data_IF_281308943609
#
_entry.id   IF_281308943609
#
_cell.length_a   1.000
_cell.length_b   1.000
_cell.length_c   1.000
_cell.angle_alpha   90.00
_cell.angle_beta   90.00
_cell.angle_gamma   90.00
#
_symmetry.space_group_name_H-M   'P 1'
#
loop_
_entity.id
_entity.type
_entity.pdbx_description
1 polymer ?
#
# COMPACT_ATOMS: atom_id res chain seq x y z
N UNK A 1 -18.55 -2.47 9.32
CA UNK A 1 -18.34 -3.97 10.07
C UNK A 1 -18.27 -4.71 8.39
N UNK A 2 -17.45 -5.70 8.12
CA UNK A 2 -17.49 -6.53 6.75
C UNK A 2 -18.13 -7.72 7.45
N UNK A 3 -18.73 -8.70 6.80
CA UNK A 3 -18.87 -9.92 6.88
C UNK A 3 -17.81 -10.76 6.35
N UNK A 4 -17.07 -11.77 6.96
CA UNK A 4 -15.98 -12.76 6.83
C UNK A 4 -16.14 -13.39 5.50
N UNK A 5 -17.20 -13.67 4.99
CA UNK A 5 -17.06 -13.92 3.56
C UNK A 5 -16.72 -12.94 2.68
N UNK A 6 -17.33 -11.94 2.79
CA UNK A 6 -17.36 -10.66 1.80
C UNK A 6 -15.46 -10.43 2.07
N UNK A 7 -15.49 -10.09 3.37
CA UNK A 7 -13.91 -9.95 3.47
C UNK A 7 -12.80 -10.90 2.91
N UNK A 8 -12.97 -12.45 2.52
CA UNK A 8 -12.43 -13.16 2.37
C UNK A 8 -12.42 -13.19 0.41
N UNK A 9 -13.65 -12.63 -0.10
CA UNK A 9 -13.67 -12.55 -1.35
C UNK A 9 -13.02 -11.18 -2.09
N UNK A 10 -13.00 -10.09 -1.25
CA UNK A 10 -12.31 -8.24 -1.38
C UNK A 10 -10.70 -8.95 -1.65
N UNK A 11 -10.20 -9.61 -0.50
CA UNK A 11 -8.98 -10.16 -0.26
C UNK A 11 -8.39 -11.22 -1.84
N UNK A 12 -9.49 -12.19 -1.98
CA UNK A 12 -9.07 -12.73 -3.69
C UNK A 12 -8.93 -11.73 -4.38
N UNK A 13 -9.92 -10.84 -4.63
CA UNK A 13 -10.01 -9.81 -5.74
C UNK A 13 -9.10 -8.81 -5.87
N UNK A 14 -8.68 -8.64 -4.92
CA UNK A 14 -7.38 -7.52 -4.54
C UNK A 14 -6.22 -8.21 -5.42
N UNK A 15 -6.04 -9.48 -4.85
CA UNK A 15 -4.76 -10.12 -5.00
C UNK A 15 -4.97 -10.54 -6.46
N UNK A 16 -5.74 -10.86 -6.96
CA UNK A 16 -5.97 -11.40 -8.63
C UNK A 16 -5.51 -9.82 -9.59
N UNK A 17 -6.21 -9.16 -9.03
CA UNK A 17 -5.85 -7.69 -9.40
C UNK A 17 -4.55 -7.14 -9.76
N UNK A 18 -3.91 -7.38 -8.11
CA UNK A 18 -2.54 -7.31 -8.32
C UNK A 18 -1.39 -7.86 -9.22
N UNK A 19 -2.08 -9.41 -9.37
CA UNK A 19 -1.03 -10.16 -9.85
C UNK A 19 -1.58 -9.55 -11.61
N UNK A 20 -2.69 -9.16 -11.76
CA UNK A 20 -3.11 -8.86 -13.61
C UNK A 20 -2.79 -7.78 -13.71
N UNK A 21 -2.29 -6.75 -13.04
CA UNK A 21 -1.67 -5.11 -13.33
C UNK A 21 -0.45 -5.24 -13.61
N UNK A 22 0.48 -6.06 -12.57
CA UNK A 22 2.06 -6.55 -13.03
C UNK A 22 2.15 -7.15 -14.08
N UNK A 23 1.55 -8.42 -14.38
CA UNK A 23 2.07 -8.93 -15.88
C UNK A 23 1.45 -7.53 -16.99
N UNK A 24 0.04 -7.02 -17.19
CA UNK A 24 0.14 -5.79 -17.86
C UNK A 24 1.61 -4.82 -17.56
N UNK A 25 1.64 -4.16 -16.49
CA UNK A 25 2.93 -3.57 -16.52
C UNK A 25 4.77 -4.33 -17.44
N UNK A 26 4.51 -5.28 -16.84
CA UNK A 26 5.38 -6.09 -17.46
C UNK A 26 5.24 -6.10 -19.61
N UNK A 27 4.46 -6.27 -19.64
CA UNK A 27 3.72 -5.80 -21.43
C UNK A 27 4.09 -4.21 -22.08
N UNK A 28 3.70 -3.42 -21.15
CA UNK A 28 3.82 -2.03 -21.45
C UNK A 28 5.14 -1.30 -20.94
N UNK A 29 5.94 -1.69 -20.06
CA UNK A 29 6.97 -1.42 -19.79
C UNK A 29 8.44 -1.89 -20.00
N UNK A 30 9.18 -1.32 -20.88
CA UNK A 30 10.23 -2.04 -21.61
C UNK A 30 11.44 -2.41 -20.43
N UNK A 31 11.79 -3.95 -20.67
CA UNK A 31 12.79 -4.52 -19.62
C UNK A 31 13.94 -3.46 -19.42
N UNK A 32 14.45 -2.64 -20.54
CA UNK A 32 15.85 -2.60 -20.41
C UNK A 32 16.16 -0.87 -20.18
N UNK A 33 14.34 -0.40 -19.98
CA UNK A 33 14.44 1.06 -18.67
C UNK A 33 14.20 0.69 -17.48
N UNK A 34 13.87 -0.28 -17.29
CA UNK A 34 13.88 -1.16 -15.27
C UNK A 34 15.05 -0.87 -14.51
N UNK A 35 14.95 0.31 -13.84
CA UNK A 35 15.97 0.58 -12.89
C UNK A 35 15.83 0.00 -11.78
N UNK A 36 14.64 -0.54 -11.07
CA UNK A 36 14.32 -1.68 -10.04
C UNK A 36 15.16 -2.80 -10.25
N UNK A 37 15.11 -3.30 -11.45
CA UNK A 37 15.40 -4.47 -12.04
C UNK A 37 14.69 -5.82 -11.56
N UNK A 38 13.21 -5.74 -11.44
CA UNK A 38 12.15 -6.06 -10.57
C UNK A 38 10.68 -5.96 -10.50
N UNK A 39 10.48 -4.17 -11.39
CA UNK A 39 9.19 -3.85 -12.24
C UNK A 39 8.43 -2.83 -11.00
N UNK A 40 9.59 -2.71 -9.71
CA UNK A 40 8.92 -2.11 -8.55
C UNK A 40 8.57 -3.03 -7.53
N UNK A 41 9.15 -4.53 -7.63
CA UNK A 41 8.88 -5.46 -6.71
C UNK A 41 9.74 -4.86 -5.25
N UNK A 42 9.16 -4.91 -3.95
CA UNK A 42 9.01 -4.94 -2.37
C UNK A 42 10.68 -5.74 -2.61
N UNK A 43 11.48 -4.90 -1.70
CA UNK A 43 13.04 -5.50 -1.24
C UNK A 43 13.91 -5.33 -0.48
N UNK A 44 14.44 -5.67 -0.20
CA UNK A 44 15.56 -5.20 0.93
C UNK A 44 16.50 -4.07 0.66
N UNK A 45 16.73 -2.63 0.56
CA UNK A 45 17.76 -1.65 0.55
C UNK A 45 19.07 -2.66 1.19
N UNK A 46 19.91 -2.19 0.30
CA UNK A 46 21.91 -2.57 0.56
C UNK A 46 22.27 -1.64 1.82
N UNK A 47 22.07 -2.46 2.89
CA UNK A 47 22.53 -1.65 4.22
C UNK A 47 21.77 -1.68 5.05
N UNK A 48 20.53 -1.80 4.98
CA UNK A 48 19.24 -2.20 6.04
C UNK A 48 18.81 -3.24 6.14
N UNK A 49 18.99 -4.04 7.41
CA UNK A 49 18.35 -5.12 8.19
C UNK A 49 16.97 -5.08 8.16
N UNK A 50 16.17 -6.49 7.83
CA UNK A 50 14.91 -6.91 7.60
C UNK A 50 14.53 -6.54 8.63
N UNK A 51 14.60 -6.26 10.11
CA UNK A 51 13.95 -5.30 11.42
C UNK A 51 13.72 -4.37 10.85
N UNK A 52 14.33 -3.74 10.07
CA UNK A 52 14.16 -1.97 10.13
C UNK A 52 13.15 -2.03 9.08
N UNK A 53 13.11 -2.58 8.00
CA UNK A 53 11.73 -2.89 7.41
C UNK A 53 10.75 -3.29 7.90
N UNK A 54 10.43 -4.11 8.28
CA UNK A 54 9.47 -4.61 8.83
C UNK A 54 9.10 -4.20 10.20
N UNK A 55 9.59 -2.96 11.05
CA UNK A 55 9.14 -1.74 12.05
C UNK A 55 8.78 -0.99 11.06
N UNK A 56 9.27 -0.62 9.94
CA UNK A 56 8.66 0.71 8.93
C UNK A 56 7.53 -0.19 8.48
N UNK A 57 7.49 -1.33 8.16
CA UNK A 57 5.76 -1.36 6.73
C UNK A 57 4.77 -1.46 8.27
N UNK A 58 5.30 -1.72 9.65
CA UNK A 58 3.95 -2.36 10.51
C UNK A 58 3.48 -0.31 11.08
N UNK A 59 4.81 0.13 11.16
CA UNK A 59 4.28 1.83 11.36
C UNK A 59 3.24 2.46 10.08
N UNK A 60 4.03 2.36 9.49
CA UNK A 60 3.29 2.94 7.85
C UNK A 60 1.97 2.09 7.78
N UNK A 61 1.90 0.71 7.99
CA UNK A 61 0.43 -0.10 7.77
C UNK A 61 -0.46 0.83 9.20
N UNK A 62 0.37 0.56 9.85
CA UNK A 62 -0.97 1.06 10.96
C UNK A 62 -0.66 2.75 10.95
N UNK A 63 -0.48 3.68 10.41
CA UNK A 63 -1.05 5.19 9.96
C UNK A 63 -2.04 5.34 8.65
N UNK A 64 -1.90 4.33 7.98
CA UNK A 64 -2.77 3.58 7.18
C UNK A 64 -3.90 3.53 7.52
N UNK A 65 -4.01 2.44 7.80
CA UNK A 65 -5.54 1.84 9.01
C UNK A 65 -6.13 2.60 10.13
N UNK A 66 -5.06 3.60 10.66
CA UNK A 66 -5.73 4.66 12.01
C UNK A 66 -5.81 5.81 10.65
N UNK A 67 -6.37 6.13 9.60
CA UNK A 67 -6.09 7.38 8.74
C UNK A 67 -7.22 7.01 8.29
N UNK A 68 -7.99 5.95 7.36
CA UNK A 68 -9.26 4.86 7.40
C UNK A 68 -10.06 4.79 8.35
N UNK A 69 -9.62 4.35 10.01
CA UNK A 69 -10.53 4.49 10.52
C UNK A 69 -11.41 5.81 11.02
N UNK A 70 -10.46 6.17 11.48
CA UNK A 70 -10.45 8.13 11.69
C UNK A 70 -11.21 8.37 10.43
N UNK A 71 -11.18 8.20 8.96
CA UNK A 71 -11.86 9.32 8.21
C UNK A 71 -12.60 8.95 7.40
N UNK A 72 -12.52 7.30 7.36
CA UNK A 72 -13.95 6.63 6.47
C UNK A 72 -14.48 6.02 7.19
N UNK A 73 -14.46 5.49 8.62
CA UNK A 73 -15.22 4.86 9.52
C UNK A 73 -15.74 5.29 10.52
N UNK A 74 -15.24 6.57 10.99
CA UNK A 74 -15.63 6.99 12.64
C UNK A 74 -16.26 7.71 12.55
N UNK A 75 -18.27 7.65 13.10
CA UNK A 75 -19.01 8.39 12.58
C UNK A 75 -18.74 10.04 13.03
N UNK A 76 -17.61 10.49 13.59
CA UNK A 76 -17.75 11.73 13.95
C UNK A 76 -17.24 12.32 12.93
N UNK A 77 -16.25 11.70 11.91
CA UNK A 77 -16.15 12.20 10.58
C UNK A 77 -17.18 12.04 9.39
N UNK A 78 -18.17 11.74 9.67
CA UNK A 78 -19.15 11.28 8.42
C UNK A 78 -19.01 13.05 7.72
N UNK A 79 -19.26 14.04 8.28
CA UNK A 79 -19.72 15.70 7.60
C UNK A 79 -18.99 15.63 6.51
N UNK A 80 -17.48 15.15 6.96
CA UNK A 80 -16.64 15.08 5.99
C UNK A 80 -15.24 13.80 5.37
N UNK A 81 -17.11 12.70 5.33
CA UNK A 81 -16.37 11.55 4.76
C UNK A 81 -16.33 11.65 3.07
N UNK A 82 -16.28 12.77 2.68
CA UNK A 82 -16.17 12.72 0.78
C UNK A 82 -14.52 12.87 0.54
N UNK A 83 -13.94 13.57 1.91
CA UNK A 83 -12.26 14.51 1.95
C UNK A 83 -11.53 12.62 2.33
N UNK A 84 -12.08 11.89 2.77
CA UNK A 84 -11.66 10.79 3.37
C UNK A 84 -10.75 10.17 2.27
N UNK A 85 -10.56 9.63 0.89
CA UNK A 85 -9.86 9.71 0.23
C UNK A 85 -8.82 10.35 -0.03
N UNK A 86 -8.60 11.46 0.18
CA UNK A 86 -7.81 12.58 0.13
C UNK A 86 -6.76 11.88 1.33
N UNK A 87 -7.06 12.25 2.18
CA UNK A 87 -6.14 11.69 3.77
C UNK A 87 -5.71 10.68 3.19
N UNK A 88 -6.31 9.37 3.04
CA UNK A 88 -6.02 8.01 3.09
C UNK A 88 -4.60 8.19 1.80
N UNK A 89 -5.31 8.81 0.73
CA UNK A 89 -3.95 8.80 -0.33
C UNK A 89 -2.51 9.15 0.22
N UNK A 90 -2.87 10.80 1.17
CA UNK A 90 -2.03 11.48 1.95
C UNK A 90 -1.08 10.61 3.04
N UNK A 91 -1.79 9.72 3.48
CA UNK A 91 -1.31 8.60 4.85
C UNK A 91 -0.05 7.77 3.66
N UNK A 92 -0.27 7.14 2.67
CA UNK A 92 -0.05 6.60 1.88
C UNK A 92 1.19 6.79 0.99
N UNK A 93 1.15 8.19 0.95
CA UNK A 93 2.24 9.53 0.10
C UNK A 93 3.51 9.28 1.19
N UNK A 94 3.03 9.94 2.50
CA UNK A 94 3.78 10.10 3.68
C UNK A 94 4.81 8.51 3.79
N UNK A 95 3.73 7.20 4.06
CA UNK A 95 4.86 6.10 4.05
C UNK A 95 5.81 5.62 3.17
N UNK A 96 5.34 6.02 1.39
CA UNK A 96 6.35 6.34 0.73
C UNK A 96 7.24 6.91 0.98
N UNK A 97 7.31 8.40 1.37
CA UNK A 97 8.45 9.05 1.52
C UNK A 97 9.65 8.66 2.51
N UNK A 98 9.25 7.72 3.37
CA UNK A 98 9.98 7.55 4.23
C UNK A 98 10.25 5.80 4.07
N UNK A 99 9.62 4.92 3.61
CA UNK A 99 9.98 3.40 3.24
C UNK A 99 10.48 3.22 1.54
N UNK A 100 10.08 3.77 0.93
CA UNK A 100 11.08 3.72 -0.76
C UNK A 100 12.80 3.15 -0.44
N UNK A 101 13.71 4.18 0.36
CA UNK A 101 14.73 4.31 0.17
C UNK A 101 14.81 2.60 1.22
N UNK A 102 14.04 1.81 1.91
CA UNK A 102 14.08 1.05 2.71
C UNK A 102 13.69 -0.69 2.15
N UNK A 103 12.53 -0.41 1.60
CA UNK A 103 12.07 -1.83 1.42
C UNK A 103 11.25 -1.18 -0.42
N UNK A 104 11.18 -0.33 -0.53
CA UNK A 104 10.45 0.43 -2.13
C UNK A 104 9.10 1.21 -2.02
#
# INVERSE_FOLDING_TARGET
QCHIISGFFYFISQMAGAVVGALLLGIIYPAEMDKTSGLGSNGLSDGWDWSNAFVGEIVGTCLLMLTVLQTAVNPAAEANRAQAPLAIGFAVFVAHCILIPIDG
#
